data_IF_894959667198
#
_entry.id   IF_894959667198
#
_cell.length_a   1.000
_cell.length_b   1.000
_cell.length_c   1.000
_cell.angle_alpha   90.00
_cell.angle_beta   90.00
_cell.angle_gamma   90.00
#
_symmetry.space_group_name_H-M   'P 1'
#
loop_
_entity.id
_entity.type
_entity.pdbx_description
1 polymer ?
#
# COMPACT_ATOMS: atom_id res chain seq x y z
N UNK A 1 -17.12 -0.46 -14.61
CA UNK A 1 -17.39 0.26 -13.21
C UNK A 1 -18.10 -0.31 -12.24
N UNK A 2 -17.68 -0.94 -11.27
CA UNK A 2 -18.12 -1.68 -9.96
C UNK A 2 -18.04 -0.60 -9.28
N UNK A 3 -19.28 -0.31 -8.94
CA UNK A 3 -19.37 0.47 -7.43
C UNK A 3 -19.35 -0.09 -6.29
N UNK A 4 -18.47 -0.83 -5.30
CA UNK A 4 -19.03 -1.24 -4.10
C UNK A 4 -19.34 -0.97 -2.63
N UNK A 5 -20.49 -0.90 -2.66
CA UNK A 5 -21.54 -0.23 -1.20
C UNK A 5 -21.69 -1.42 -0.69
N UNK A 6 -21.06 -1.23 0.41
CA UNK A 6 -21.20 -2.19 1.66
C UNK A 6 -21.42 -1.58 2.39
N UNK A 7 -23.24 -2.45 2.89
CA UNK A 7 -23.84 -2.07 4.04
C UNK A 7 -24.12 -3.23 4.86
N UNK A 8 -24.03 -3.62 5.66
CA UNK A 8 -23.84 -4.66 6.16
C UNK A 8 -25.65 -5.07 7.65
N UNK A 9 -26.16 -5.08 6.86
CA UNK A 9 -28.06 -5.89 7.91
C UNK A 9 -27.68 -7.09 8.09
N UNK A 10 -27.36 -7.78 9.20
CA UNK A 10 -27.32 -8.73 9.35
C UNK A 10 -29.02 -9.58 10.54
N UNK A 11 -29.74 -10.09 9.33
CA UNK A 11 -31.33 -10.02 9.73
C UNK A 11 -30.89 -11.88 10.52
N UNK A 12 -31.32 -11.84 12.01
CA UNK A 12 -31.52 -12.92 12.41
C UNK A 12 -33.25 -13.18 12.69
N UNK A 13 -33.30 -14.11 12.37
CA UNK A 13 -34.77 -14.80 12.26
C UNK A 13 -34.36 -15.67 13.21
N UNK A 14 -36.20 -15.67 14.35
CA UNK A 14 -36.03 -16.78 14.80
C UNK A 14 -37.67 -17.05 15.21
N UNK A 15 -37.98 -18.20 14.77
CA UNK A 15 -39.45 -18.81 14.49
C UNK A 15 -39.90 -19.36 15.97
N UNK A 16 -41.44 -19.12 15.51
CA UNK A 16 -41.88 -20.59 16.70
C UNK A 16 -43.08 -19.89 17.47
N UNK A 17 -44.40 -20.19 17.42
CA UNK A 17 -45.16 -21.19 17.77
C UNK A 17 -46.46 -20.15 19.36
N UNK A 18 -47.36 -19.69 18.33
CA UNK A 18 -48.44 -20.31 19.02
C UNK A 18 -49.29 -20.23 20.33
N UNK A 19 -50.25 -19.17 20.37
CA UNK A 19 -51.82 -19.82 20.72
C UNK A 19 -52.39 -19.19 22.16
N UNK A 20 -53.15 -18.21 21.84
CA UNK A 20 -54.45 -18.52 22.36
C UNK A 20 -55.09 -17.60 24.00
N UNK A 21 -56.29 -17.06 23.52
CA UNK A 21 -57.54 -16.29 24.64
C UNK A 21 -57.58 -15.51 25.87
N UNK A 22 -58.17 -14.94 25.23
CA UNK A 22 -59.69 -14.32 25.92
C UNK A 22 -59.28 -13.44 27.04
N UNK A 23 -59.98 -11.97 26.93
CA UNK A 23 -61.05 -11.81 27.96
C UNK A 23 -61.11 -11.41 29.18
N UNK A 24 -61.03 -10.37 29.24
CA UNK A 24 -62.12 -9.61 30.24
C UNK A 24 -61.52 -8.25 30.73
N UNK A 25 -62.75 -7.40 30.41
CA UNK A 25 -62.85 -5.84 30.94
C UNK A 25 -63.31 -6.28 32.14
N UNK A 26 -62.77 -4.53 33.14
CA UNK A 26 -63.37 -3.91 33.97
C UNK A 26 -62.73 -2.76 34.46
N UNK A 27 -64.21 -1.92 34.51
CA UNK A 27 -64.03 -0.19 34.64
C UNK A 27 -64.34 0.48 36.03
N UNK A 28 -64.00 1.43 36.12
CA UNK A 28 -64.50 2.02 37.27
C UNK A 28 -63.19 2.65 38.39
N UNK A 29 -62.73 3.87 38.41
CA UNK A 29 -62.98 4.90 39.00
C UNK A 29 -62.39 6.11 38.77
N UNK A 30 -63.02 7.34 39.06
CA UNK A 30 -62.37 8.71 38.97
C UNK A 30 -61.84 9.07 40.29
N UNK A 31 -60.89 10.15 40.13
CA UNK A 31 -60.68 11.40 40.99
C UNK A 31 -59.59 10.75 42.06
N UNK A 32 -58.59 12.53 42.59
CA UNK A 32 -58.59 13.78 41.64
C UNK A 32 -57.18 14.26 41.75
N UNK A 33 -56.63 15.28 41.09
CA UNK A 33 -55.56 16.24 40.81
C UNK A 33 -55.02 16.07 42.32
N UNK A 34 -53.79 16.14 42.04
CA UNK A 34 -52.88 16.71 42.65
C UNK A 34 -51.60 17.45 41.70
N UNK A 35 -51.62 18.75 41.76
CA UNK A 35 -50.79 19.30 40.78
C UNK A 35 -49.36 19.26 41.31
N UNK A 36 -48.06 18.94 41.23
CA UNK A 36 -46.95 18.61 41.26
C UNK A 36 -45.81 19.81 40.20
N UNK A 37 -45.95 21.23 40.13
CA UNK A 37 -45.43 21.93 39.87
C UNK A 37 -43.98 20.69 39.22
N UNK A 38 -43.23 20.69 37.76
CA UNK A 38 -42.31 19.64 37.45
C UNK A 38 -41.44 20.96 36.99
N UNK A 39 -40.22 21.34 37.03
CA UNK A 39 -39.54 21.71 36.52
C UNK A 39 -39.06 21.25 35.17
N UNK A 40 -39.73 22.28 34.06
CA UNK A 40 -39.22 22.23 32.10
C UNK A 40 -37.97 21.65 32.50
N UNK A 41 -37.54 20.63 32.10
CA UNK A 41 -36.21 20.40 31.64
C UNK A 41 -36.06 20.62 30.42
N UNK A 42 -35.23 21.97 30.24
CA UNK A 42 -35.72 21.92 28.77
C UNK A 42 -34.11 21.26 28.17
N UNK A 43 -35.09 19.99 27.66
CA UNK A 43 -33.87 18.85 26.81
C UNK A 43 -32.66 20.44 25.86
N UNK A 44 -31.51 20.05 26.06
CA UNK A 44 -30.68 20.69 25.40
C UNK A 44 -31.08 19.92 23.96
N UNK A 45 -31.51 20.56 22.74
CA UNK A 45 -31.19 20.38 21.86
C UNK A 45 -30.13 19.52 21.38
N UNK A 46 -29.93 18.26 21.19
CA UNK A 46 -28.66 17.88 20.58
C UNK A 46 -28.24 18.45 18.92
N UNK A 47 -27.10 19.13 19.58
CA UNK A 47 -26.18 19.94 18.22
C UNK A 47 -26.30 19.24 17.11
N UNK A 48 -26.34 19.45 16.10
CA UNK A 48 -26.41 18.09 14.76
C UNK A 48 -25.13 17.36 14.71
N UNK A 49 -24.92 16.21 14.82
CA UNK A 49 -23.64 15.76 14.52
C UNK A 49 -23.52 16.26 13.23
N UNK A 50 -21.89 16.11 13.07
CA UNK A 50 -21.10 17.21 12.01
C UNK A 50 -21.24 15.53 10.95
N UNK A 51 -21.28 16.14 9.86
CA UNK A 51 -21.60 14.97 8.64
C UNK A 51 -20.05 14.54 8.97
N UNK A 52 -19.85 12.60 8.76
CA UNK A 52 -18.35 12.29 8.98
C UNK A 52 -17.94 12.90 7.91
N UNK A 53 -16.46 12.79 8.04
CA UNK A 53 -15.31 13.18 7.25
C UNK A 53 -15.01 12.32 6.02
N UNK A 54 -14.98 12.43 4.58
CA UNK A 54 -14.77 11.35 3.39
C UNK A 54 -13.82 11.34 2.72
N UNK A 55 -13.52 9.67 2.52
CA UNK A 55 -12.10 9.93 1.98
C UNK A 55 -12.29 9.48 0.09
N UNK A 56 -11.86 9.32 -0.93
CA UNK A 56 -11.89 9.34 -2.08
C UNK A 56 -10.29 8.10 -2.26
N UNK A 57 -9.90 7.28 -2.55
CA UNK A 57 -8.98 6.25 -2.72
C UNK A 57 -8.80 6.31 -4.22
N UNK A 58 -8.38 6.67 -5.70
CA UNK A 58 -7.99 6.29 -6.87
C UNK A 58 -6.86 5.44 -6.67
N UNK A 59 -6.79 4.23 -7.36
CA UNK A 59 -5.97 3.19 -7.32
C UNK A 59 -5.03 3.22 -8.18
N UNK A 60 -4.35 2.63 -8.80
CA UNK A 60 -3.46 2.48 -10.11
C UNK A 60 -3.36 1.35 -10.90
N UNK A 61 -2.74 1.52 -12.32
CA UNK A 61 -2.74 0.18 -13.22
C UNK A 61 -2.24 -1.04 -12.06
N UNK A 62 -3.21 -2.05 -12.31
CA UNK A 62 -3.16 -3.57 -11.33
C UNK A 62 -4.58 -3.41 -10.26
N UNK A 63 -4.95 -2.37 -10.06
CA UNK A 63 -5.80 -2.49 -8.90
C UNK A 63 -5.72 -3.37 -7.80
N UNK A 64 -6.74 -3.58 -7.16
CA UNK A 64 -7.15 -4.59 -6.13
C UNK A 64 -6.31 -6.20 -6.42
N UNK A 65 -5.61 -6.81 -5.77
CA UNK A 65 -5.24 -7.73 -5.97
C UNK A 65 -3.94 -8.10 -6.01
N UNK A 66 -3.64 -6.47 -6.19
CA UNK A 66 -2.27 -6.90 -6.85
C UNK A 66 -1.07 -7.17 -6.53
N UNK A 67 -1.44 -7.80 -4.69
CA UNK A 67 -0.71 -8.31 -3.66
C UNK A 67 0.66 -7.72 -3.15
N UNK A 68 0.74 -6.25 -3.53
CA UNK A 68 1.44 -5.31 -3.55
C UNK A 68 0.88 -3.66 -3.21
N UNK A 69 1.67 -2.80 -3.92
CA UNK A 69 1.69 -1.70 -4.32
C UNK A 69 -0.03 -0.79 -3.51
N UNK A 70 -1.25 -1.46 -4.75
CA UNK A 70 -2.13 -1.25 -4.60
C UNK A 70 -3.45 -1.32 -3.52
N UNK A 71 -3.13 -3.31 -2.99
CA UNK A 71 -3.47 -3.57 -1.97
C UNK A 71 -2.97 -2.79 -0.54
N UNK A 72 -1.48 -2.39 -0.56
CA UNK A 72 -1.38 -1.64 0.80
C UNK A 72 -1.46 -0.31 0.59
N UNK A 73 -1.82 0.17 -0.21
CA UNK A 73 -2.92 1.52 0.14
C UNK A 73 -4.11 1.35 0.17
N UNK A 74 -4.94 0.63 -0.45
CA UNK A 74 -5.66 -0.12 0.33
C UNK A 74 -5.90 -0.23 1.75
N UNK A 75 -5.52 -1.14 2.32
CA UNK A 75 -4.90 -1.18 3.79
C UNK A 75 -5.29 -0.05 4.41
N UNK A 76 -3.89 1.37 4.26
CA UNK A 76 -4.29 2.09 4.78
C UNK A 76 -5.48 3.05 4.79
N UNK A 77 -6.26 3.07 3.28
CA UNK A 77 -7.54 3.65 3.24
C UNK A 77 -8.56 2.68 4.49
N UNK A 78 -8.83 1.55 4.42
CA UNK A 78 -9.49 0.83 5.41
C UNK A 78 -9.23 1.01 6.85
N UNK A 79 -7.96 1.18 7.35
CA UNK A 79 -7.46 1.43 8.44
C UNK A 79 -8.14 2.93 9.32
N UNK A 80 -7.81 4.17 7.80
CA UNK A 80 -8.40 5.13 8.44
C UNK A 80 -10.01 5.17 8.54
N UNK A 81 -10.75 4.73 7.69
CA UNK A 81 -12.30 4.11 7.46
C UNK A 81 -12.48 3.89 9.16
N UNK A 82 -12.01 2.71 9.16
CA UNK A 82 -12.08 2.11 10.58
C UNK A 82 -11.93 2.99 11.70
N UNK A 83 -10.97 3.56 11.80
CA UNK A 83 -10.44 4.28 13.19
C UNK A 83 -10.86 6.07 13.34
N UNK A 84 -11.20 6.43 12.11
CA UNK A 84 -11.62 7.87 11.87
C UNK A 84 -13.36 7.66 11.79
N UNK A 85 -14.19 6.53 11.66
CA UNK A 85 -15.52 6.81 11.29
C UNK A 85 -15.48 7.80 10.35
N UNK A 86 -15.01 7.62 8.81
CA UNK A 86 -14.83 7.97 7.55
C UNK A 86 -15.64 7.15 6.90
N UNK A 87 -16.36 7.95 6.05
CA UNK A 87 -17.16 7.77 4.66
C UNK A 87 -16.14 7.42 3.32
N UNK A 88 -16.05 5.90 3.34
CA UNK A 88 -14.85 5.69 2.02
C UNK A 88 -15.38 5.34 0.75
N UNK A 89 -14.78 6.05 -0.18
CA UNK A 89 -14.89 5.29 -1.55
C UNK A 89 -13.62 4.86 -2.23
N UNK A 90 -13.34 3.94 -2.94
CA UNK A 90 -12.92 3.68 -3.74
C UNK A 90 -12.56 3.16 -5.58
N UNK A 91 -11.65 4.02 -6.07
CA UNK A 91 -12.01 3.83 -7.96
C UNK A 91 -10.88 3.17 -8.26
N UNK A 92 -11.15 2.68 -9.69
CA UNK A 92 -10.19 2.02 -10.25
C UNK A 92 -10.09 2.41 -11.83
N UNK A 93 -9.26 2.73 -12.10
CA UNK A 93 -8.76 3.59 -13.35
C UNK A 93 -8.91 2.76 -14.49
N UNK A 94 -9.45 2.79 -15.69
CA UNK A 94 -9.37 1.90 -16.70
C UNK A 94 -7.78 1.32 -17.48
N UNK A 95 -8.12 0.22 -17.95
CA UNK A 95 -6.64 -0.84 -18.45
C UNK A 95 -5.43 0.47 -18.35
N UNK A 96 -5.51 1.23 -19.42
CA UNK A 96 -4.32 1.84 -19.13
C UNK A 96 -3.79 3.18 -18.04
N UNK A 97 -4.82 3.32 -17.50
CA UNK A 97 -5.21 4.98 -16.81
C UNK A 97 -4.78 6.18 -17.19
N UNK A 98 -5.67 6.49 -18.46
CA UNK A 98 -5.85 7.37 -18.94
C UNK A 98 -6.98 8.42 -18.25
N UNK A 99 -7.96 7.46 -17.32
CA UNK A 99 -8.96 8.21 -16.95
C UNK A 99 -8.57 8.85 -15.37
N UNK A 100 -7.23 8.79 -14.84
CA UNK A 100 -6.92 9.53 -13.92
C UNK A 100 -7.65 10.58 -13.33
N UNK A 101 -7.43 11.35 -14.14
CA UNK A 101 -7.73 13.22 -13.86
C UNK A 101 -9.28 12.72 -13.97
N UNK A 102 -9.99 11.92 -14.70
CA UNK A 102 -11.86 11.92 -14.28
C UNK A 102 -11.99 11.55 -13.29
N UNK A 103 -11.14 10.38 -12.67
CA UNK A 103 -11.86 9.81 -11.63
C UNK A 103 -11.34 11.02 -10.37
N UNK A 104 -9.98 11.47 -10.25
CA UNK A 104 -9.73 12.82 -9.02
C UNK A 104 -11.40 13.90 -9.19
N UNK A 105 -11.56 14.08 -10.35
CA UNK A 105 -12.66 15.40 -10.58
C UNK A 105 -13.92 14.30 -9.86
N UNK A 106 -14.47 13.43 -9.97
CA UNK A 106 -15.25 12.55 -10.01
C UNK A 106 -15.50 12.56 -8.08
N UNK A 107 -13.91 12.02 -7.69
CA UNK A 107 -14.16 12.40 -6.35
C UNK A 107 -14.20 13.67 -5.85
N UNK A 108 -13.63 14.66 -6.62
CA UNK A 108 -13.95 16.05 -5.80
C UNK A 108 -15.15 16.30 -5.88
N UNK A 109 -15.79 16.59 -6.90
CA UNK A 109 -17.41 16.92 -7.84
C UNK A 109 -18.17 16.01 -6.18
N UNK A 110 -17.78 14.67 -6.12
CA UNK A 110 -18.82 13.54 -4.91
C UNK A 110 -18.82 14.61 -3.27
N UNK A 111 -17.55 15.88 -3.15
CA UNK A 111 -17.21 16.53 -2.00
C UNK A 111 -16.94 15.56 -1.29
N UNK A 112 -15.00 14.85 -1.24
CA UNK A 112 -14.59 14.20 -0.30
C UNK A 112 -13.75 14.93 0.08
N UNK A 113 -13.56 15.10 1.91
CA UNK A 113 -12.56 15.70 2.33
C UNK A 113 -11.09 15.30 1.67
N UNK A 114 -10.82 14.30 1.78
CA UNK A 114 -9.43 13.84 1.48
C UNK A 114 -9.43 13.56 0.21
N UNK A 115 -8.89 13.11 -0.80
CA UNK A 115 -8.26 12.83 -2.21
C UNK A 115 -7.15 12.15 -2.26
N UNK A 116 -7.07 10.65 -2.52
CA UNK A 116 -5.68 10.43 -2.47
C UNK A 116 -5.40 9.36 -3.84
N UNK A 117 -4.78 9.83 -4.92
CA UNK A 117 -3.98 9.20 -5.94
C UNK A 117 -3.11 8.68 -5.62
N UNK A 118 -3.09 7.04 -5.72
CA UNK A 118 -1.88 5.92 -5.57
C UNK A 118 -1.08 5.85 -6.64
N UNK A 119 -0.06 6.42 -6.63
CA UNK A 119 1.41 6.80 -7.24
C UNK A 119 1.80 7.65 -8.74
N UNK A 120 2.83 7.77 -8.92
CA UNK A 120 3.54 8.61 -9.70
C UNK A 120 3.12 9.24 -10.83
N UNK A 121 2.13 8.17 -11.34
CA UNK A 121 1.27 8.15 -12.87
C UNK A 121 0.05 9.49 -12.33
N UNK A 122 -0.03 9.94 -11.14
CA UNK A 122 -1.29 10.76 -10.69
C UNK A 122 -0.45 12.48 -11.14
N UNK A 123 0.50 12.30 -10.87
CA UNK A 123 1.80 14.03 -11.19
C UNK A 123 0.94 15.01 -11.80
N UNK A 124 0.99 14.90 -13.14
CA UNK A 124 0.16 15.48 -14.27
C UNK A 124 -1.32 15.79 -13.66
N UNK A 125 -2.26 14.63 -13.28
CA UNK A 125 -3.21 15.05 -13.15
C UNK A 125 -3.76 15.91 -11.91
N UNK A 126 -2.98 15.34 -11.19
CA UNK A 126 -3.16 16.31 -10.01
C UNK A 126 -2.90 17.78 -9.60
N UNK A 127 -1.61 17.97 -10.39
CA UNK A 127 -1.82 19.61 -11.04
C UNK A 127 -2.36 20.26 -11.39
N UNK A 128 -3.57 19.23 -12.92
CA UNK A 128 -4.56 19.67 -13.33
C UNK A 128 -5.86 19.91 -12.72
N UNK A 129 -6.36 18.99 -11.22
CA UNK A 129 -7.13 19.15 -10.96
C UNK A 129 -7.10 19.67 -9.72
N UNK A 130 -6.46 19.40 -8.35
CA UNK A 130 -5.98 19.74 -7.27
C UNK A 130 -5.98 21.73 -7.30
N UNK A 131 -5.97 22.70 -7.99
CA UNK A 131 -6.33 24.11 -7.91
C UNK A 131 -7.87 24.52 -8.08
N UNK A 132 -8.45 23.33 -8.84
CA UNK A 132 -9.76 23.29 -8.89
C UNK A 132 -10.67 23.86 -7.72
N UNK A 133 -10.20 22.60 -6.49
CA UNK A 133 -10.74 22.52 -5.90
C UNK A 133 -9.63 22.88 -4.37
N UNK A 134 -9.51 24.25 -4.18
CA UNK A 134 -8.64 24.51 -2.98
C UNK A 134 -9.00 24.27 -1.73
N UNK A 135 -10.73 23.62 -1.40
CA UNK A 135 -11.12 23.50 0.46
C UNK A 135 -10.90 21.68 0.42
N UNK A 136 -10.24 21.29 -0.81
CA UNK A 136 -10.12 19.56 -0.41
C UNK A 136 -9.02 19.43 -0.54
N UNK A 137 -8.26 18.24 0.83
CA UNK A 137 -6.85 17.60 0.63
C UNK A 137 -6.83 16.66 -0.19
N UNK A 138 -6.01 16.59 -0.86
CA UNK A 138 -5.35 15.67 -2.27
C UNK A 138 -4.04 15.26 -1.14
N UNK A 139 -3.70 14.06 -1.41
CA UNK A 139 -2.44 13.24 -1.51
C UNK A 139 -2.27 12.24 -2.73
N UNK A 140 -0.79 12.34 -3.38
CA UNK A 140 -0.15 11.65 -3.83
C UNK A 140 0.71 10.55 -3.30
N UNK A 141 0.73 9.25 -3.62
CA UNK A 141 2.17 8.36 -2.99
C UNK A 141 2.91 8.28 -4.37
N UNK A 142 4.52 8.54 -3.60
CA UNK A 142 5.39 8.80 -5.05
C UNK A 142 5.60 9.24 -5.74
N UNK A 143 4.45 10.90 -5.79
CA UNK A 143 4.66 11.81 -6.71
C UNK A 143 4.69 13.08 -5.76
N UNK A 144 4.81 13.84 -6.79
CA UNK A 144 5.12 15.51 -6.32
C UNK A 144 4.21 16.39 -6.65
N UNK A 145 3.13 17.10 -6.43
CA UNK A 145 2.43 18.11 -6.72
C UNK A 145 2.45 19.37 -6.45
N UNK A 146 2.76 20.44 -7.36
CA UNK A 146 2.68 22.02 -7.24
C UNK A 146 1.83 22.47 -6.25
N UNK A 147 0.54 22.51 -6.34
CA UNK A 147 -0.72 22.67 -5.54
C UNK A 147 -0.68 22.85 -4.13
N UNK A 148 -1.01 23.92 -3.12
CA UNK A 148 -0.62 23.90 -1.86
C UNK A 148 -1.32 23.33 -1.18
N UNK A 149 -2.45 22.89 -2.09
CA UNK A 149 -3.26 21.28 -1.10
C UNK A 149 -2.71 20.23 -1.29
N UNK A 150 -1.71 19.71 -2.03
CA UNK A 150 -1.47 18.49 -2.45
C UNK A 150 -0.42 17.70 -1.16
N UNK A 151 -0.32 16.60 -0.76
CA UNK A 151 0.91 16.17 0.00
C UNK A 151 1.21 15.02 -1.18
N UNK A 152 2.32 15.41 -1.07
CA UNK A 152 3.19 14.37 -1.66
C UNK A 152 4.12 12.92 -0.27
N UNK A 153 3.29 12.00 -1.20
CA UNK A 153 3.99 11.33 0.21
C UNK A 153 4.79 10.00 -0.35
N UNK A 154 6.11 10.78 0.04
CA UNK A 154 7.62 10.55 -0.61
C UNK A 154 8.56 9.08 0.42
N UNK A 155 8.74 8.32 -0.69
CA UNK A 155 9.99 7.53 -0.41
C UNK A 155 11.28 7.15 -0.67
N UNK A 156 12.17 7.17 0.60
CA UNK A 156 13.61 7.18 0.03
C UNK A 156 13.86 5.28 -0.40
N UNK A 157 13.29 4.94 -1.63
CA UNK A 157 13.65 4.39 -2.38
C UNK A 157 14.83 3.41 -1.97
N UNK A 158 16.03 4.29 -2.54
CA UNK A 158 17.27 3.74 -2.40
C UNK A 158 17.68 3.10 -0.90
N UNK A 159 17.22 3.59 0.08
CA UNK A 159 17.87 3.24 0.92
C UNK A 159 17.00 1.81 1.75
N UNK A 160 15.82 1.40 1.48
CA UNK A 160 15.26 0.21 1.56
C UNK A 160 15.78 -1.10 0.62
N UNK A 161 16.00 -0.08 -0.79
CA UNK A 161 17.06 -1.36 -2.06
C UNK A 161 18.71 -1.38 -1.58
N UNK A 162 19.08 -0.14 -0.68
CA UNK A 162 20.21 -0.80 -0.67
C UNK A 162 20.45 -1.81 0.20
N UNK A 163 19.84 -1.82 1.22
CA UNK A 163 19.24 -3.44 2.50
C UNK A 163 19.16 -4.57 1.63
N UNK A 164 18.01 -4.32 1.10
CA UNK A 164 17.91 -5.56 0.25
C UNK A 164 19.19 -5.99 -0.82
N UNK A 165 19.92 -4.83 -1.57
CA UNK A 165 21.27 -5.99 -1.71
C UNK A 165 22.06 -6.22 -0.67
N UNK A 166 22.17 -5.46 0.37
CA UNK A 166 23.10 -5.90 1.35
C UNK A 166 22.82 -7.46 1.86
N UNK A 167 21.07 -8.09 1.91
CA UNK A 167 20.57 -9.10 2.22
C UNK A 167 20.98 -10.03 0.81
N UNK A 168 20.80 -9.54 -0.51
CA UNK A 168 20.98 -11.11 -0.90
C UNK A 168 22.59 -11.09 -1.32
N UNK A 169 23.42 -10.09 -1.09
CA UNK A 169 25.16 -10.22 -1.37
C UNK A 169 25.66 -10.90 -0.14
N UNK A 170 24.96 -10.99 1.10
CA UNK A 170 25.36 -11.91 1.81
C UNK A 170 24.41 -13.35 2.08
N UNK A 171 23.32 -13.43 1.70
CA UNK A 171 22.43 -14.94 1.19
C UNK A 171 22.67 -15.72 0.21
N UNK A 172 23.35 -14.96 -0.78
CA UNK A 172 23.52 -15.82 -2.50
C UNK A 172 24.89 -16.64 -1.77
N UNK A 173 24.63 -17.77 -2.89
CA UNK A 173 25.43 -19.14 -2.93
C UNK A 173 26.25 -19.02 -4.04
N UNK A 174 25.88 -18.66 -5.47
CA UNK A 174 26.25 -18.45 -6.58
C UNK A 174 27.19 -17.08 -7.01
N UNK A 175 27.00 -16.17 -6.28
CA UNK A 175 27.86 -14.52 -6.18
C UNK A 175 27.24 -14.27 -7.53
N UNK A 176 25.80 -14.29 -7.98
CA UNK A 176 24.72 -14.04 -8.88
C UNK A 176 23.48 -14.04 -8.95
N UNK A 177 23.01 -12.40 -8.95
CA UNK A 177 21.92 -12.08 -8.43
C UNK A 177 20.94 -11.24 -9.15
N UNK A 178 20.03 -11.08 -8.89
CA UNK A 178 18.56 -10.79 -10.04
C UNK A 178 17.82 -8.96 -9.27
N UNK A 179 17.82 -8.41 -10.58
CA UNK A 179 16.80 -7.39 -10.24
C UNK A 179 16.11 -7.01 -11.39
N UNK A 180 14.84 -7.26 -10.83
CA UNK A 180 13.38 -7.30 -11.70
C UNK A 180 12.57 -5.61 -11.66
N UNK A 181 12.69 -4.52 -12.27
CA UNK A 181 11.78 -3.36 -12.91
C UNK A 181 10.25 -4.12 -13.30
N UNK A 182 9.38 -3.45 -12.80
CA UNK A 182 8.16 -3.30 -13.65
C UNK A 182 8.12 -2.65 -14.90
N UNK A 183 8.62 -1.25 -14.74
CA UNK A 183 8.79 -0.25 -16.01
C UNK A 183 10.25 0.53 -15.69
N UNK A 184 11.02 0.77 -16.94
CA UNK A 184 12.18 0.84 -17.18
C UNK A 184 12.27 3.18 -16.58
N UNK A 185 11.70 3.15 -15.74
CA UNK A 185 11.50 4.28 -15.31
C UNK A 185 11.94 4.63 -14.06
N UNK A 186 12.54 6.02 -13.97
CA UNK A 186 13.11 6.93 -12.91
C UNK A 186 12.92 6.76 -11.49
N UNK A 187 11.69 6.60 -11.31
CA UNK A 187 11.60 6.15 -10.12
C UNK A 187 12.04 4.66 -9.59
N UNK A 188 12.11 3.58 -10.45
CA UNK A 188 12.41 2.56 -10.61
C UNK A 188 13.93 1.99 -10.51
N UNK A 189 14.55 3.28 -11.17
CA UNK A 189 15.91 3.63 -10.87
C UNK A 189 16.29 3.81 -9.70
N UNK A 190 15.46 4.39 -9.06
CA UNK A 190 16.04 4.82 -7.47
C UNK A 190 16.28 2.98 -6.78
N UNK A 191 15.37 2.28 -7.09
CA UNK A 191 15.49 0.71 -6.33
C UNK A 191 16.38 -0.12 -7.10
N UNK A 192 16.67 0.25 -8.46
CA UNK A 192 17.93 -0.49 -9.09
C UNK A 192 19.08 -0.17 -8.45
N UNK A 193 19.33 0.90 -8.28
CA UNK A 193 20.72 1.98 -8.20
C UNK A 193 21.25 1.31 -6.65
N UNK A 194 19.61 1.76 -5.45
CA UNK A 194 20.09 1.27 -3.80
C UNK A 194 20.35 -0.43 -4.34
N UNK A 195 19.78 -1.49 -4.67
CA UNK A 195 20.21 -2.11 -4.88
C UNK A 195 21.20 -2.53 -5.21
N UNK A 196 21.37 -2.48 -6.29
CA UNK A 196 23.59 -2.65 -7.13
C UNK A 196 24.25 -2.14 -5.93
N UNK A 197 24.42 -0.92 -5.53
CA UNK A 197 25.20 -0.35 -4.70
C UNK A 197 25.50 -0.79 -3.38
N UNK A 198 24.00 -1.86 -2.16
CA UNK A 198 24.31 -2.58 -1.69
C UNK A 198 24.84 -4.03 -1.77
N UNK A 199 24.39 -4.40 -2.40
CA UNK A 199 25.35 -5.41 -3.25
C UNK A 199 26.95 -5.16 -3.27
N UNK A 200 27.02 -4.20 -3.60
CA UNK A 200 28.97 -4.15 -3.97
C UNK A 200 29.40 -3.49 -2.98
N UNK A 201 28.74 -2.90 -1.95
CA UNK A 201 29.12 -2.77 -0.48
C UNK A 201 29.47 -3.80 0.15
N UNK A 202 29.48 -5.08 0.19
CA UNK A 202 29.32 -6.27 0.21
C UNK A 202 30.26 -7.32 -0.51
N UNK A 203 30.40 -7.25 -1.82
CA UNK A 203 30.92 -7.79 -2.81
C UNK A 203 31.13 -7.75 -4.10
N UNK A 204 31.70 -6.49 -4.90
CA UNK A 204 31.92 -5.70 -5.78
C UNK A 204 31.92 -6.99 -7.31
N UNK A 205 32.23 -8.24 -6.76
CA UNK A 205 32.45 -8.78 -7.56
C UNK A 205 31.19 -10.04 -8.04
N UNK A 206 30.56 -9.70 -7.40
CA UNK A 206 28.99 -10.49 -7.28
C UNK A 206 28.62 -9.56 -8.46
N UNK A 207 27.77 -10.84 -9.72
CA UNK A 207 26.98 -10.33 -10.94
C UNK A 207 25.73 -9.95 -10.60
N UNK A 208 24.91 -8.75 -11.01
CA UNK A 208 23.45 -8.68 -10.86
C UNK A 208 23.09 -8.64 -12.07
N UNK A 209 22.22 -9.36 -12.36
CA UNK A 209 21.28 -9.65 -13.60
C UNK A 209 20.04 -8.19 -13.86
N UNK A 210 19.74 -7.29 -14.84
CA UNK A 210 18.90 -6.40 -14.45
C UNK A 210 18.06 -6.86 -15.99
N UNK A 211 16.72 -6.62 -14.86
CA UNK A 211 15.72 -7.31 -16.26
C UNK A 211 14.44 -6.08 -16.09
N UNK A 212 13.87 -5.80 -17.16
CA UNK A 212 12.32 -4.85 -16.96
C UNK A 212 11.29 -5.81 -18.10
N UNK A 213 9.88 -5.31 -16.87
CA UNK A 213 8.69 -5.63 -17.47
C UNK A 213 8.21 -5.20 -18.85
N UNK A 214 8.46 -3.84 -18.69
CA UNK A 214 8.38 -2.99 -19.82
C UNK A 214 8.99 -1.88 -19.92
N UNK A 215 8.74 -0.91 -21.19
CA UNK A 215 9.01 0.55 -21.47
C UNK A 215 7.99 1.62 -21.60
N UNK A 216 8.78 3.02 -21.05
CA UNK A 216 7.39 4.16 -21.23
C UNK A 216 7.56 3.77 -23.38
N UNK A 217 6.13 4.38 -23.44
CA UNK A 217 4.84 4.57 -22.52
C UNK A 217 4.01 3.71 -22.35
N UNK A 218 4.39 1.95 -22.03
CA UNK A 218 4.15 1.04 -21.75
C UNK A 218 4.70 1.00 -20.11
N UNK A 219 3.26 0.97 -19.46
CA UNK A 219 3.32 1.10 -17.77
C UNK A 219 2.83 -0.55 -17.34
N UNK A 220 2.22 -1.26 -18.15
CA UNK A 220 1.72 -2.77 -17.95
C UNK A 220 2.92 -3.57 -17.14
N UNK A 221 4.20 -3.10 -17.24
CA UNK A 221 5.14 -3.86 -16.91
C UNK A 221 4.76 -4.07 -15.07
N UNK A 222 4.05 -3.29 -14.47
CA UNK A 222 3.60 -3.28 -13.05
C UNK A 222 1.93 -4.51 -12.93
N UNK A 223 1.94 -4.95 -13.65
CA UNK A 223 1.18 -6.03 -13.77
C UNK A 223 0.88 -7.11 -14.69
N UNK A 224 1.96 -7.54 -14.55
CA UNK A 224 2.21 -8.55 -15.75
C UNK A 224 2.97 -9.96 -15.07
N UNK A 225 2.25 -10.12 -14.10
CA UNK A 225 2.98 -11.87 -13.51
C UNK A 225 3.73 -12.82 -14.69
N UNK A 226 2.94 -13.04 -15.62
CA UNK A 226 3.72 -13.75 -16.97
C UNK A 226 5.09 -13.22 -16.79
N UNK A 227 5.10 -11.56 -17.82
CA UNK A 227 6.55 -11.29 -17.93
C UNK A 227 7.70 -11.74 -16.60
N UNK A 228 7.28 -10.98 -15.60
CA UNK A 228 7.66 -11.86 -14.29
C UNK A 228 8.32 -12.64 -14.05
N UNK A 229 7.52 -13.78 -14.26
CA UNK A 229 8.18 -14.59 -14.19
C UNK A 229 9.12 -15.25 -15.59
N UNK A 230 8.92 -14.96 -17.21
CA UNK A 230 9.50 -15.47 -17.85
C UNK A 230 10.85 -14.47 -17.53
N UNK A 231 11.12 -13.51 -17.16
CA UNK A 231 12.63 -12.71 -16.60
C UNK A 231 13.26 -13.42 -15.61
N UNK A 232 12.71 -13.78 -14.48
CA UNK A 232 13.06 -14.18 -13.53
C UNK A 232 13.93 -15.67 -14.18
N UNK A 233 12.96 -16.58 -14.35
CA UNK A 233 13.63 -17.87 -15.17
C UNK A 233 14.71 -17.67 -15.84
N UNK A 234 15.17 -16.52 -16.96
CA UNK A 234 15.69 -16.31 -17.37
C UNK A 234 17.23 -16.30 -16.49
N UNK A 235 17.31 -15.56 -15.60
CA UNK A 235 17.94 -14.84 -14.52
C UNK A 235 18.69 -16.10 -13.92
N UNK A 236 17.38 -16.87 -13.43
CA UNK A 236 18.32 -17.93 -12.45
C UNK A 236 18.52 -18.75 -13.58
N UNK A 237 17.92 -18.95 -14.73
CA UNK A 237 19.15 -20.84 -15.71
C UNK A 237 20.27 -19.77 -16.33
N UNK A 238 20.35 -18.00 -15.89
CA UNK A 238 21.99 -17.78 -16.21
C UNK A 238 22.59 -17.66 -14.39
N UNK A 239 22.20 -18.44 -13.74
CA UNK A 239 22.85 -18.74 -12.26
C UNK A 239 22.66 -17.74 -11.50
N UNK A 240 21.40 -16.82 -11.11
CA UNK A 240 21.08 -16.12 -9.96
C UNK A 240 20.36 -17.26 -9.51
N UNK A 241 20.74 -17.12 -8.15
CA UNK A 241 19.91 -17.46 -6.66
C UNK A 241 19.16 -16.70 -5.93
N UNK A 242 18.87 -15.33 -6.08
CA UNK A 242 17.85 -14.34 -5.50
C UNK A 242 17.88 -13.61 -6.40
N UNK A 243 16.51 -13.36 -6.55
CA UNK A 243 16.17 -11.75 -7.50
C UNK A 243 15.59 -11.15 -6.75
N UNK A 244 15.89 -9.73 -6.87
CA UNK A 244 14.90 -8.87 -5.85
C UNK A 244 14.11 -8.07 -7.34
N UNK A 245 12.38 -7.70 -6.53
CA UNK A 245 11.48 -7.13 -7.84
C UNK A 245 11.46 -5.79 -7.34
N UNK A 246 10.96 -4.74 -7.61
CA UNK A 246 10.33 -3.65 -8.26
C UNK A 246 9.49 -3.39 -9.33
N UNK A 247 8.48 -4.28 -8.92
CA UNK A 247 7.67 -4.31 -9.97
C UNK A 247 5.95 -4.61 -9.76
N UNK A 248 5.30 -4.05 -8.58
CA UNK A 248 4.21 -4.68 -8.47
C UNK A 248 3.71 -6.08 -8.35
N UNK A 249 2.52 -5.86 -9.02
CA UNK A 249 1.58 -7.63 -9.24
C UNK A 249 2.75 -8.63 -10.35
N UNK A 250 3.49 -7.67 -10.95
CA UNK A 250 3.73 -8.67 -11.88
C UNK A 250 5.06 -9.10 -10.86
N UNK A 251 5.75 -8.93 -9.78
CA UNK A 251 6.26 -9.51 -8.86
C UNK A 251 6.00 -11.46 -8.41
N UNK A 252 4.48 -11.45 -8.83
CA UNK A 252 4.17 -13.06 -7.75
C UNK A 252 4.89 -13.81 -8.76
N UNK A 253 4.57 -13.04 -10.39
CA UNK A 253 5.30 -13.99 -11.36
C UNK A 253 7.08 -14.97 -10.96
N UNK A 254 7.96 -13.70 -10.33
CA UNK A 254 9.24 -14.17 -10.21
C UNK A 254 9.21 -15.42 -8.64
N UNK A 255 8.22 -14.96 -7.73
CA UNK A 255 8.11 -16.17 -6.68
C UNK A 255 7.07 -16.85 -7.03
N UNK A 256 6.80 -17.32 -8.34
CA UNK A 256 6.18 -18.78 -8.77
C UNK A 256 7.73 -19.39 -9.86
N UNK A 257 8.54 -18.36 -10.43
CA UNK A 257 9.80 -19.02 -10.64
C UNK A 257 10.62 -19.74 -9.83
N UNK A 258 10.85 -18.89 -8.88
CA UNK A 258 11.71 -19.27 -7.68
C UNK A 258 11.32 -20.91 -7.08
N UNK A 259 9.45 -20.73 -6.96
CA UNK A 259 9.36 -22.59 -6.43
C UNK A 259 9.84 -23.13 -7.76
N UNK A 260 9.18 -23.10 -8.77
CA UNK A 260 9.98 -23.73 -9.99
C UNK A 260 10.97 -24.40 -10.18
N UNK A 261 12.09 -23.32 -10.04
CA UNK A 261 13.49 -23.69 -10.19
C UNK A 261 13.58 -24.06 -8.68
N UNK A 262 13.50 -23.52 -7.86
CA UNK A 262 13.80 -24.86 -6.52
C UNK A 262 13.63 -26.26 -6.36
N UNK A 263 12.23 -26.58 -7.03
CA UNK A 263 11.42 -28.07 -7.24
C UNK A 263 12.33 -28.85 -8.16
N UNK A 264 12.23 -27.99 -9.85
CA UNK A 264 12.74 -29.01 -10.65
C UNK A 264 14.30 -29.50 -10.31
N UNK A 265 15.40 -28.53 -9.65
CA UNK A 265 16.96 -28.47 -9.27
C UNK A 265 16.85 -29.18 -8.31
N UNK A 266 15.99 -28.87 -7.03
CA UNK A 266 16.62 -29.33 -5.83
C UNK A 266 17.20 -28.46 -5.30
N UNK A 267 17.75 -27.35 -5.50
CA UNK A 267 18.58 -26.15 -5.25
C UNK A 267 17.59 -24.93 -4.97
N UNK A 268 17.66 -24.77 -3.56
CA UNK A 268 16.93 -23.49 -3.29
C UNK A 268 17.46 -22.04 -3.82
N UNK A 269 16.12 -21.67 -4.77
CA UNK A 269 16.59 -19.79 -4.91
C UNK A 269 15.57 -19.22 -4.50
N UNK A 270 15.91 -17.99 -4.46
CA UNK A 270 14.83 -16.95 -3.42
C UNK A 270 14.19 -15.64 -4.07
N UNK A 271 13.29 -15.55 -3.97
CA UNK A 271 12.83 -13.67 -4.14
C UNK A 271 13.07 -13.20 -2.72
N UNK A 272 13.01 -11.62 -2.72
CA UNK A 272 12.99 -10.45 -2.25
C UNK A 272 12.03 -9.98 -2.95
N UNK A 273 10.27 -9.73 -2.10
CA UNK A 273 9.48 -8.82 -2.51
C UNK A 273 9.43 -7.26 -1.92
N UNK A 274 8.49 -6.66 -2.50
CA UNK A 274 8.59 -4.53 -2.22
C UNK A 274 6.70 -4.37 -2.20
N UNK A 275 7.11 -3.13 -1.39
CA UNK A 275 6.20 -2.40 -0.62
C UNK A 275 5.68 -2.96 -0.08
N UNK A 276 5.41 -4.47 0.16
CA UNK A 276 4.13 -4.96 1.54
C UNK A 276 5.06 -5.53 1.36
N UNK A 277 5.13 -6.55 3.14
CA UNK A 277 5.68 -7.80 3.61
C UNK A 277 4.88 -8.81 2.65
N UNK A 278 5.50 -9.42 1.63
CA UNK A 278 5.09 -10.19 0.29
C UNK A 278 5.10 -11.39 1.36
N UNK A 279 5.43 -12.09 2.60
CA UNK A 279 5.69 -13.74 3.38
C UNK A 279 4.07 -13.73 3.42
N UNK A 280 3.53 -12.38 4.04
CA UNK A 280 1.91 -12.45 4.40
C UNK A 280 0.97 -12.17 3.12
N UNK A 281 1.64 -11.28 2.24
CA UNK A 281 0.60 -10.79 1.50
C UNK A 281 0.23 -11.69 0.35
N UNK A 282 1.62 -11.95 -0.50
CA UNK A 282 1.70 -13.04 -0.98
C UNK A 282 1.26 -14.34 -0.78
N UNK A 283 2.30 -14.71 0.71
CA UNK A 283 2.15 -16.26 0.72
C UNK A 283 0.95 -16.23 2.09
N UNK A 284 -0.14 -16.00 2.08
CA UNK A 284 -1.05 -16.13 2.82
C UNK A 284 -2.33 -16.70 1.51
N UNK A 285 -2.91 -15.93 0.61
CA UNK A 285 -3.04 -16.41 -0.83
C UNK A 285 -2.41 -17.55 -1.53
N UNK A 286 -1.37 -17.54 -1.41
CA UNK A 286 -0.45 -18.58 -2.19
C UNK A 286 0.58 -19.37 -1.18
N UNK A 287 -0.19 -20.15 -0.45
CA UNK A 287 1.09 -20.71 0.45
C UNK A 287 2.26 -21.63 -0.34
N UNK A 288 2.03 -21.64 -1.00
CA UNK A 288 3.36 -22.63 -1.83
C UNK A 288 4.11 -22.05 -2.31
N UNK A 289 4.06 -20.28 -2.38
CA UNK A 289 4.85 -19.63 -2.91
C UNK A 289 5.85 -18.71 -1.24
N UNK A 290 4.83 -19.04 -0.56
CA UNK A 290 5.71 -18.17 0.86
C UNK A 290 7.20 -18.90 1.39
N UNK A 291 7.54 -20.13 1.21
CA UNK A 291 8.50 -20.42 1.63
C UNK A 291 10.09 -20.18 0.65
N UNK A 292 9.48 -19.63 -0.75
CA UNK A 292 10.37 -18.34 -1.56
C UNK A 292 10.66 -17.33 -1.29
N UNK A 293 10.25 -16.46 -0.26
CA UNK A 293 10.14 -15.57 -0.16
C UNK A 293 11.31 -14.99 1.24
N UNK A 294 12.28 -14.56 0.56
CA UNK A 294 13.49 -14.07 1.17
C UNK A 294 13.22 -12.99 2.36
N UNK A 295 12.61 -11.84 1.89
CA UNK A 295 12.25 -10.73 2.53
C UNK A 295 11.81 -9.86 1.53
N UNK A 296 11.03 -8.70 2.14
CA UNK A 296 10.39 -7.90 1.55
C UNK A 296 11.30 -6.37 1.62
N UNK A 297 11.28 -5.58 1.00
CA UNK A 297 11.80 -4.28 1.29
C UNK A 297 10.71 -3.53 1.40
N UNK A 298 9.78 -2.96 2.43
CA UNK A 298 8.38 -2.52 2.79
C UNK A 298 8.58 -0.94 2.51
N UNK A 299 7.48 -0.66 2.14
CA UNK A 299 7.40 0.98 1.83
C UNK A 299 6.05 1.12 2.80
N UNK A 300 6.17 1.81 4.21
CA UNK A 300 4.88 1.97 4.87
C UNK A 300 3.58 3.03 4.09
N UNK A 301 3.32 2.91 2.57
CA UNK A 301 2.47 3.66 1.72
C UNK A 301 1.10 3.65 2.78
N UNK A 302 0.24 2.90 3.44
CA UNK A 302 -0.23 2.35 4.47
C UNK A 302 -0.44 3.32 5.30
N UNK A 303 0.84 3.60 5.91
CA UNK A 303 1.04 4.44 7.25
C UNK A 303 0.90 5.94 6.68
N UNK A 304 1.57 6.22 5.57
CA UNK A 304 1.23 7.20 4.99
C UNK A 304 -0.31 7.91 4.20
N UNK A 305 -1.12 7.26 3.91
CA UNK A 305 -2.12 7.41 3.96
C UNK A 305 -3.03 7.37 4.73
N UNK A 306 -3.36 6.48 5.79
CA UNK A 306 -3.90 6.81 7.13
C UNK A 306 -3.10 8.06 7.78
N UNK A 307 -1.82 8.41 7.84
CA UNK A 307 -1.37 9.86 8.35
C UNK A 307 -2.63 11.15 7.59
N UNK A 308 -2.54 10.78 6.56
CA UNK A 308 -2.66 11.77 6.00
C UNK A 308 -4.46 11.93 6.07
N UNK A 309 -5.06 10.66 6.09
CA UNK A 309 -6.90 10.88 7.07
C UNK A 309 -6.63 11.14 7.76
N UNK A 310 -5.83 11.19 8.92
CA UNK A 310 -6.10 11.44 10.55
C UNK A 310 -5.55 13.26 10.05
N UNK A 311 -4.45 13.50 9.57
CA UNK A 311 -4.30 15.01 9.72
C UNK A 311 -5.70 15.67 9.19
N UNK A 312 -6.05 14.87 8.08
CA UNK A 312 -8.00 15.83 7.63
C UNK A 312 -8.92 15.62 8.62
N UNK A 313 -8.71 14.53 9.53
CA UNK A 313 -9.78 14.55 10.70
C UNK A 313 -9.36 15.79 11.50
N UNK A 314 -8.25 15.84 11.86
CA UNK A 314 -7.62 16.40 13.26
C UNK A 314 -7.90 18.05 12.55
N UNK A 315 -7.79 18.65 11.02
CA UNK A 315 -7.56 19.82 11.06
C UNK A 315 -6.39 20.64 10.79
N UNK A 316 -5.35 19.18 10.81
CA UNK A 316 -3.56 19.80 10.67
C UNK A 316 -2.64 19.35 9.22
N UNK A 317 -3.94 19.06 8.48
CA UNK A 317 -3.22 18.76 7.14
C UNK A 317 -2.26 19.76 6.11
N UNK A 318 -1.56 19.44 5.91
CA UNK A 318 -0.45 20.29 4.69
C UNK A 318 -0.19 19.52 3.58
N UNK A 319 -0.12 20.41 2.46
CA UNK A 319 0.48 20.02 1.23
C UNK A 319 1.92 19.94 1.60
N UNK A 320 2.30 19.74 0.53
CA UNK A 320 4.19 19.40 0.10
C UNK A 320 4.96 18.16 0.36
N UNK A 321 5.92 18.06 0.15
CA UNK A 321 6.43 16.69 -0.01
C UNK A 321 6.19 16.33 1.44
N UNK A 322 6.23 14.94 1.86
CA UNK A 322 6.64 14.28 3.44
C UNK A 322 7.28 13.06 2.92
N UNK A 323 8.49 12.93 3.22
CA UNK A 323 9.19 12.04 2.69
C UNK A 323 9.96 11.20 4.32
N UNK A 324 9.28 9.48 4.00
CA UNK A 324 9.91 8.89 4.52
C UNK A 324 10.95 7.84 4.13
N UNK A 325 11.48 7.42 5.77
CA UNK A 325 13.06 6.73 5.05
C UNK A 325 12.98 5.59 6.15
N UNK A 326 14.26 5.44 5.89
CA UNK A 326 14.80 4.57 7.36
C UNK A 326 14.98 4.80 8.59
N UNK A 327 14.99 6.19 8.92
CA UNK A 327 15.05 6.55 10.11
C UNK A 327 13.78 6.98 10.65
N UNK A 328 12.31 7.52 9.35
CA UNK A 328 11.23 7.25 10.39
C UNK A 328 10.59 5.80 10.43
N UNK A 329 11.05 4.70 9.67
CA UNK A 329 10.12 3.82 9.81
C UNK A 329 9.65 3.63 8.65
N UNK A 330 9.36 4.34 8.07
CA UNK A 330 8.64 4.53 6.53
C UNK A 330 9.03 3.65 5.78
N UNK A 331 10.48 3.01 5.65
CA UNK A 331 11.12 2.12 5.14
C UNK A 331 11.90 1.10 5.79
N UNK A 332 12.03 -0.37 5.68
CA UNK A 332 12.48 -0.98 6.07
C UNK A 332 12.39 -2.45 5.46
N UNK A 333 13.71 -3.90 5.93
CA UNK A 333 13.05 -4.82 5.61
C UNK A 333 12.49 -5.46 6.60
N UNK A 334 11.59 -6.56 5.85
CA UNK A 334 10.98 -7.66 6.89
C UNK A 334 11.83 -8.85 7.41
N UNK A 335 11.40 -9.36 8.66
CA UNK A 335 12.34 -10.40 9.28
C UNK A 335 11.42 -11.45 8.85
N UNK A 336 10.37 -11.38 8.27
CA UNK A 336 9.14 -12.18 8.44
C UNK A 336 9.76 -13.73 7.66
N UNK A 337 9.47 -14.75 7.76
CA UNK A 337 9.77 -16.14 7.69
C UNK A 337 11.23 -16.58 8.27
N UNK A 338 12.35 -15.73 9.01
CA UNK A 338 13.07 -15.88 9.78
C UNK A 338 14.53 -16.20 8.57
N UNK A 339 14.14 -16.05 7.50
CA UNK A 339 15.76 -16.34 6.62
C UNK A 339 16.58 -15.02 6.22
N UNK A 340 17.07 -13.92 6.96
CA UNK A 340 17.69 -13.47 7.19
C UNK A 340 18.11 -12.80 9.03
N UNK A 341 17.36 -13.53 9.41
CA UNK A 341 17.81 -13.42 11.44
C UNK A 341 19.31 -13.41 11.16
N UNK A 342 20.11 -14.28 10.46
CA UNK A 342 21.51 -14.60 10.96
C UNK A 342 22.00 -13.15 10.39
N UNK A 343 21.74 -12.41 9.58
CA UNK A 343 22.68 -11.65 9.48
C UNK A 343 22.46 -9.86 9.54
N UNK A 344 21.16 -10.24 10.87
CA UNK A 344 20.27 -9.25 11.22
C UNK A 344 21.41 -7.83 12.14
N UNK A 345 22.61 -8.36 12.38
CA UNK A 345 23.30 -7.19 13.24
C UNK A 345 23.63 -6.52 12.15
N UNK A 346 24.44 -7.03 10.65
CA UNK A 346 24.96 -6.67 9.80
C UNK A 346 23.99 -5.71 8.69
N UNK A 347 22.86 -5.84 8.96
CA UNK A 347 21.84 -4.95 8.23
C UNK A 347 21.25 -4.33 9.06
N UNK A 348 21.70 -3.96 10.62
CA UNK A 348 20.86 -3.18 11.27
C UNK A 348 22.35 -2.34 11.52
N UNK A 349 23.74 -2.63 11.41
CA UNK A 349 25.24 -1.28 10.98
C UNK A 349 24.76 -0.79 9.71
N UNK A 350 24.38 -1.50 8.64
CA UNK A 350 24.58 -0.45 7.22
C UNK A 350 23.24 0.32 7.23
N UNK A 351 21.95 -0.04 7.56
CA UNK A 351 21.42 1.15 8.28
C UNK A 351 21.44 2.08 9.43
N UNK A 352 22.10 1.78 10.08
CA UNK A 352 22.59 2.90 11.11
C UNK A 352 23.82 3.58 10.56
N UNK A 353 24.57 3.56 9.71
CA UNK A 353 25.31 4.17 8.53
C UNK A 353 24.59 4.91 7.25
N UNK A 354 23.61 4.82 6.78
CA UNK A 354 22.59 5.33 5.97
C UNK A 354 21.87 6.66 7.01
N UNK A 355 21.27 6.20 7.63
CA UNK A 355 20.87 7.22 8.77
C UNK A 355 21.60 8.40 8.91
N UNK A 356 22.61 8.01 9.62
CA UNK A 356 23.93 8.77 9.84
C UNK A 356 24.16 9.74 8.61
N UNK A 357 24.47 9.34 7.89
CA UNK A 357 24.84 9.68 6.20
C UNK A 357 26.07 9.62 5.95
N UNK A 358 26.87 8.16 6.34
CA UNK A 358 28.37 7.84 6.32
C UNK A 358 28.08 7.09 4.79
N UNK A 359 27.04 6.96 4.51
CA UNK A 359 26.39 5.83 3.33
C UNK A 359 25.31 6.80 2.89
N UNK A 360 25.17 7.09 1.47
CA UNK A 360 24.51 7.79 0.84
C UNK A 360 24.05 6.55 -0.36
N UNK A 361 22.67 5.76 -0.36
CA UNK A 361 22.21 5.26 -1.78
C UNK A 361 22.21 5.94 -2.91
N UNK A 362 22.53 5.52 -3.97
CA UNK A 362 22.78 6.36 -5.11
C UNK A 362 20.80 6.22 -5.52
N UNK A 363 20.23 7.00 -6.12
CA UNK A 363 18.98 7.31 -6.60
C UNK A 363 19.20 7.51 -8.10
N UNK A 364 19.69 7.70 -9.01
CA UNK A 364 20.03 7.79 -10.13
C UNK A 364 20.61 7.13 -10.96
N UNK A 365 20.56 6.63 -11.91
CA UNK A 365 21.50 5.91 -13.05
C UNK A 365 22.82 6.77 -13.22
N UNK A 366 23.76 6.29 -12.92
CA UNK A 366 25.14 7.21 -13.66
C UNK A 366 25.71 7.49 -15.21
#
# INVERSE_FOLDING_TARGET
ILVGLVGSEMCIRDSGGSDDAAEEEEVVAEEPAETLDSPATTAAAAEPEADPFSICLVLDIGGLGDLAFNDLAYSGYEAAIADFGMVGTFLEPDGGGENRGELLELCAEAGNDLIVGNGFLFDAAMNEVAPNYPDINFAITDGVAEPGNVRGMLFKHAEGSFLAGVAAALKTSTNNVGFIGGVDFPLIHEFEQGFLAGVAAINPDITVQIGYASVPPDFSGFNDPVKGKEIALAQYEAGADIIYHAAGGTGTGMFEAAKEVSESTGTKVWGIGVDFDQYYTVGNPLPELQEYILTSMVKAADVSIYNAAKATVEGTFTGGPNVDDLSTGGIYLSYSGGYIDDIKDTLEEYKAKIISGEIVPPSVRP
#
